data_IF_867503776005
#
_entry.id   IF_867503776005
#
_cell.length_a   1.000
_cell.length_b   1.000
_cell.length_c   1.000
_cell.angle_alpha   90.00
_cell.angle_beta   90.00
_cell.angle_gamma   90.00
#
_symmetry.space_group_name_H-M   'P 1'
#
loop_
_entity.id
_entity.type
_entity.pdbx_description
1 polymer ?
#
# COMPACT_ATOMS: atom_id res chain seq x y z
N UNK A 1 -34.99 -40.76 -23.70
CA UNK A 1 -34.38 -42.29 -23.25
C UNK A 1 -32.76 -41.79 -22.91
N UNK A 2 -32.73 -42.65 -21.90
CA UNK A 2 -31.60 -43.60 -21.32
C UNK A 2 -30.24 -43.39 -21.50
N UNK A 3 -29.26 -42.57 -20.32
CA UNK A 3 -28.90 -43.85 -19.09
C UNK A 3 -27.57 -44.33 -20.13
N UNK A 4 -26.40 -44.04 -19.62
CA UNK A 4 -25.52 -44.54 -18.43
C UNK A 4 -24.02 -43.63 -18.34
N UNK A 5 -23.58 -43.56 -17.07
CA UNK A 5 -23.06 -44.62 -15.94
C UNK A 5 -21.44 -45.55 -16.82
N UNK A 6 -20.78 -44.43 -15.96
CA UNK A 6 -19.78 -45.48 -15.36
C UNK A 6 -18.78 -44.50 -14.59
N UNK A 7 -18.64 -45.43 -13.41
CA UNK A 7 -17.68 -45.62 -12.08
C UNK A 7 -16.62 -46.06 -12.67
N UNK A 8 -15.46 -46.24 -11.74
CA UNK A 8 -14.21 -46.89 -11.24
C UNK A 8 -13.21 -45.70 -11.39
N UNK A 9 -11.63 -45.92 -10.88
CA UNK A 9 -11.22 -46.47 -9.26
C UNK A 9 -10.64 -45.53 -8.92
N UNK A 10 -10.74 -45.26 -7.16
CA UNK A 10 -9.52 -45.21 -6.25
C UNK A 10 -8.43 -46.06 -5.79
N UNK A 11 -7.20 -45.75 -6.00
CA UNK A 11 -6.41 -46.83 -5.76
C UNK A 11 -5.24 -45.98 -4.83
N UNK A 12 -5.32 -46.00 -3.87
CA UNK A 12 -4.32 -45.49 -2.89
C UNK A 12 -2.61 -46.13 -2.79
N UNK A 13 -1.71 -45.42 -2.44
CA UNK A 13 -0.52 -45.76 -2.18
C UNK A 13 -0.03 -45.54 -0.88
N UNK A 14 -0.22 -46.05 0.10
CA UNK A 14 0.35 -45.81 1.64
C UNK A 14 1.78 -46.34 1.21
N UNK A 15 3.02 -46.04 1.67
CA UNK A 15 4.25 -45.85 2.28
C UNK A 15 4.65 -45.64 3.55
N UNK A 16 5.24 -47.09 4.05
CA UNK A 16 5.45 -46.89 5.48
C UNK A 16 6.69 -46.41 5.76
N UNK A 17 6.69 -45.58 7.21
CA UNK A 17 7.75 -45.19 7.74
C UNK A 17 8.60 -46.25 8.16
N UNK A 18 9.64 -46.92 8.02
CA UNK A 18 10.72 -47.56 8.98
C UNK A 18 11.52 -46.66 10.05
N UNK A 19 11.43 -46.59 10.86
CA UNK A 19 12.58 -46.25 12.05
C UNK A 19 13.61 -47.11 12.31
N UNK A 20 14.73 -46.28 12.41
CA UNK A 20 15.96 -47.75 12.77
C UNK A 20 16.50 -46.58 14.29
N UNK A 21 16.49 -47.46 15.09
CA UNK A 21 17.05 -46.79 16.58
C UNK A 21 18.17 -48.15 16.45
N UNK A 22 19.82 -47.60 16.63
CA UNK A 22 20.54 -48.11 17.04
C UNK A 22 21.30 -47.24 18.23
N UNK A 23 21.39 -48.24 19.31
CA UNK A 23 21.99 -47.94 20.65
C UNK A 23 23.54 -48.47 20.57
N UNK A 24 23.99 -47.86 21.71
CA UNK A 24 25.01 -48.19 22.52
C UNK A 24 26.65 -48.70 22.12
N UNK A 25 27.41 -48.15 22.72
CA UNK A 25 28.72 -48.67 22.90
C UNK A 25 29.67 -48.50 23.91
N UNK A 26 29.83 -48.68 24.82
CA UNK A 26 30.78 -47.97 25.85
C UNK A 26 32.04 -48.86 25.57
N UNK A 27 33.04 -47.58 26.01
CA UNK A 27 33.99 -48.20 27.24
C UNK A 27 35.41 -47.83 26.99
N UNK A 28 35.88 -47.30 28.57
CA UNK A 28 37.30 -47.94 29.07
C UNK A 28 38.62 -47.92 28.62
N UNK A 29 40.00 -47.18 28.83
CA UNK A 29 40.26 -47.41 30.47
C UNK A 29 41.64 -46.22 30.38
N UNK A 30 41.72 -46.06 31.26
CA UNK A 30 42.84 -45.00 32.27
C UNK A 30 44.29 -45.82 31.77
N UNK A 31 45.08 -45.02 31.61
CA UNK A 31 46.28 -45.03 33.00
C UNK A 31 46.86 -43.72 32.68
N UNK A 32 47.34 -43.75 33.77
CA UNK A 32 48.29 -42.65 35.23
C UNK A 32 50.14 -42.71 34.77
N UNK A 33 50.16 -41.49 34.85
CA UNK A 33 51.82 -41.54 35.36
C UNK A 33 52.23 -40.34 36.01
N UNK A 34 52.36 -40.21 36.92
CA UNK A 34 53.09 -39.68 37.89
C UNK A 34 54.89 -38.90 37.35
N UNK A 35 54.81 -38.03 37.55
CA UNK A 35 55.80 -36.63 37.87
C UNK A 35 55.81 -35.56 38.55
N UNK A 36 55.69 -35.19 39.44
CA UNK A 36 56.09 -33.31 40.20
C UNK A 36 57.63 -34.11 40.75
N UNK A 37 58.70 -32.74 41.05
CA UNK A 37 58.48 -31.64 41.58
C UNK A 37 59.36 -30.50 40.66
N UNK A 38 59.27 -28.76 41.13
CA UNK A 38 60.45 -28.24 41.80
C UNK A 38 60.03 -26.68 41.99
N UNK A 39 60.06 -26.29 42.94
CA UNK A 39 59.36 -24.77 42.91
C UNK A 39 60.05 -23.43 42.40
N UNK A 40 60.16 -22.32 42.32
CA UNK A 40 60.05 -21.27 43.11
C UNK A 40 59.40 -20.08 42.31
N UNK A 41 59.55 -18.59 42.77
CA UNK A 41 58.37 -18.01 42.90
C UNK A 41 58.28 -16.60 41.74
N UNK A 42 57.80 -15.82 41.19
CA UNK A 42 58.18 -15.09 40.11
C UNK A 42 56.52 -14.40 40.15
N UNK A 43 56.74 -12.95 40.78
CA UNK A 43 55.85 -12.11 41.03
C UNK A 43 55.55 -11.75 39.74
N UNK A 44 54.12 -11.72 39.23
CA UNK A 44 52.89 -11.50 38.28
C UNK A 44 52.19 -10.49 38.46
N UNK A 45 51.66 -9.66 38.16
CA UNK A 45 50.89 -8.59 38.52
C UNK A 45 49.56 -9.03 37.86
N UNK A 46 48.38 -9.23 38.51
CA UNK A 46 46.93 -9.19 38.59
C UNK A 46 46.52 -8.71 37.07
N UNK A 47 46.55 -9.22 36.28
CA UNK A 47 45.40 -8.58 35.00
C UNK A 47 44.43 -9.13 35.51
N UNK A 48 43.36 -7.80 35.67
CA UNK A 48 42.16 -7.82 35.83
C UNK A 48 41.68 -8.82 34.51
N UNK A 49 41.14 -9.86 34.18
CA UNK A 49 40.44 -10.09 32.92
C UNK A 49 39.11 -9.88 33.28
N UNK A 50 38.57 -8.45 32.74
CA UNK A 50 37.56 -8.02 32.34
C UNK A 50 36.49 -9.25 31.70
N UNK A 51 35.76 -10.23 32.45
CA UNK A 51 34.97 -10.54 32.05
C UNK A 51 34.00 -10.29 31.65
N UNK A 52 33.95 -10.01 30.33
CA UNK A 52 32.74 -9.44 29.50
C UNK A 52 31.72 -10.29 29.92
N UNK A 53 30.46 -9.86 30.45
CA UNK A 53 29.23 -10.40 30.38
C UNK A 53 28.91 -11.27 29.57
N UNK A 54 28.07 -12.27 29.55
CA UNK A 54 27.67 -12.84 28.31
C UNK A 54 26.80 -12.15 27.35
N UNK A 55 27.16 -11.37 26.05
CA UNK A 55 25.94 -11.07 25.03
C UNK A 55 24.81 -11.75 25.48
N UNK A 56 23.83 -10.82 25.55
CA UNK A 56 22.32 -11.38 25.83
C UNK A 56 21.98 -11.88 24.04
N UNK A 57 21.17 -12.75 24.17
CA UNK A 57 20.71 -12.87 22.90
C UNK A 57 19.84 -11.66 21.89
N UNK A 58 19.86 -11.76 20.53
CA UNK A 58 19.59 -10.35 19.93
C UNK A 58 17.99 -10.45 19.61
N UNK A 59 17.59 -9.30 20.41
CA UNK A 59 16.34 -9.07 20.58
C UNK A 59 15.99 -9.11 18.97
N UNK A 60 14.98 -9.94 18.76
CA UNK A 60 13.97 -10.98 16.99
C UNK A 60 12.97 -9.92 17.20
N UNK A 61 13.29 -8.88 16.00
CA UNK A 61 11.94 -8.09 15.51
C UNK A 61 11.53 -9.11 14.06
N UNK A 62 9.98 -8.51 14.03
CA UNK A 62 9.39 -9.13 12.48
C UNK A 62 8.79 -7.49 11.88
N UNK A 63 9.10 -8.08 10.52
CA UNK A 63 8.52 -6.82 9.65
C UNK A 63 8.40 -7.45 8.46
N UNK A 64 6.69 -7.02 8.49
CA UNK A 64 5.95 -7.11 7.28
C UNK A 64 6.06 -5.84 5.80
N UNK A 65 6.15 -6.23 4.92
CA UNK A 65 5.43 -4.82 4.07
C UNK A 65 4.89 -5.36 2.89
N UNK A 66 4.80 -4.38 1.57
CA UNK A 66 3.91 -4.56 0.63
C UNK A 66 4.13 -4.51 -0.46
N UNK A 67 6.03 -4.02 -0.24
CA UNK A 67 6.61 -3.38 -1.83
C UNK A 67 7.30 -4.50 -2.33
N UNK A 68 6.72 -5.35 -3.55
CA UNK A 68 6.97 -7.04 -3.95
C UNK A 68 7.89 -6.19 -5.18
N UNK A 69 7.77 -5.37 -6.08
CA UNK A 69 8.47 -4.67 -7.42
C UNK A 69 9.76 -3.84 -7.15
N UNK A 70 11.25 -4.09 -7.36
CA UNK A 70 11.94 -3.42 -7.42
C UNK A 70 12.22 -2.46 -7.95
N UNK A 71 12.39 -1.24 -7.59
CA UNK A 71 13.96 -1.00 -6.51
C UNK A 71 13.43 -1.26 -4.55
N UNK A 72 11.86 -1.39 -4.52
CA UNK A 72 11.52 -0.95 -3.06
C UNK A 72 11.75 -2.05 -2.10
N UNK A 73 11.41 -3.27 -2.32
CA UNK A 73 12.40 -4.44 -1.73
C UNK A 73 14.32 -4.33 -1.15
N UNK A 74 14.49 -4.22 -2.48
CA UNK A 74 15.78 -3.71 -1.72
C UNK A 74 16.59 -2.53 -0.97
N UNK A 75 15.71 -1.40 -1.49
CA UNK A 75 15.50 -0.27 -0.04
C UNK A 75 14.97 -0.18 1.24
N UNK A 76 14.13 -0.97 0.96
CA UNK A 76 13.54 -1.76 2.39
C UNK A 76 14.82 -2.74 3.20
N UNK A 77 15.17 -3.54 2.56
CA UNK A 77 16.38 -4.34 2.69
C UNK A 77 17.59 -3.64 3.14
N UNK A 78 17.78 -2.81 2.27
CA UNK A 78 19.09 -1.99 2.75
C UNK A 78 19.02 -0.96 4.45
N UNK A 79 17.81 -0.59 4.37
CA UNK A 79 17.42 -0.03 5.93
C UNK A 79 17.40 -0.42 6.57
N UNK A 80 16.74 -1.74 7.18
CA UNK A 80 17.52 -3.11 8.08
C UNK A 80 18.88 -3.24 8.40
N UNK A 81 19.27 -3.73 6.72
CA UNK A 81 20.87 -4.25 7.05
C UNK A 81 21.48 -2.47 7.75
N UNK A 82 21.35 -1.32 7.83
CA UNK A 82 21.84 -0.42 8.25
C UNK A 82 21.19 -0.01 9.69
N UNK A 83 20.31 -0.62 9.90
CA UNK A 83 19.59 -0.59 11.41
C UNK A 83 20.62 -1.90 12.27
N UNK A 84 20.26 -2.68 11.77
CA UNK A 84 21.06 -3.88 12.46
C UNK A 84 22.74 -3.93 12.40
N UNK A 85 23.38 -3.32 11.65
CA UNK A 85 24.74 -3.21 11.27
C UNK A 85 24.63 -1.66 12.26
N UNK A 86 24.56 -1.08 12.47
CA UNK A 86 24.60 0.12 13.58
C UNK A 86 23.60 -0.57 15.42
N UNK A 87 22.89 -1.51 14.97
CA UNK A 87 22.55 -1.78 16.23
C UNK A 87 22.35 -3.65 16.48
N UNK A 88 23.82 -4.26 16.45
CA UNK A 88 24.02 -5.37 16.60
C UNK A 88 23.32 -6.26 17.52
N UNK A 89 22.87 -5.58 18.62
CA UNK A 89 22.34 -6.45 19.26
C UNK A 89 20.58 -6.92 18.67
N UNK A 90 20.06 -6.31 17.71
CA UNK A 90 18.87 -6.79 17.07
C UNK A 90 18.90 -7.42 15.35
N UNK A 91 18.27 -8.56 15.79
CA UNK A 91 17.68 -9.30 14.70
C UNK A 91 16.31 -8.68 13.67
N UNK A 92 16.23 -8.41 12.88
CA UNK A 92 14.59 -8.22 11.99
C UNK A 92 14.32 -9.27 10.15
N UNK A 93 13.48 -9.95 11.21
CA UNK A 93 13.11 -10.87 9.80
C UNK A 93 11.89 -9.89 9.06
N UNK A 94 12.71 -10.20 7.51
CA UNK A 94 11.44 -9.13 6.95
C UNK A 94 10.63 -10.06 5.95
N UNK A 95 9.21 -9.71 5.75
CA UNK A 95 8.62 -10.42 4.95
C UNK A 95 7.82 -9.66 3.93
N UNK A 96 8.36 -9.52 2.44
CA UNK A 96 7.37 -9.06 1.23
C UNK A 96 5.83 -9.90 0.91
N UNK A 97 5.05 -9.08 0.64
CA UNK A 97 3.84 -9.87 0.65
C UNK A 97 2.61 -8.84 -0.67
N UNK A 98 2.42 -9.45 -2.01
CA UNK A 98 1.40 -8.27 -2.35
C UNK A 98 0.10 -7.62 -1.49
N UNK A 99 -0.04 -6.88 -2.28
CA UNK A 99 -1.21 -5.89 -1.61
C UNK A 99 -1.90 -6.76 -0.76
N UNK A 100 -2.66 -7.10 -1.83
CA UNK A 100 -3.98 -7.83 -1.66
C UNK A 100 -3.86 -9.12 -0.13
N UNK A 101 -2.58 -9.49 -0.59
CA UNK A 101 -2.19 -10.62 -0.09
C UNK A 101 -2.17 -10.76 1.53
N UNK A 102 -1.43 -9.13 1.62
CA UNK A 102 -1.13 -8.80 3.04
C UNK A 102 -2.27 -7.87 3.68
N UNK A 103 -2.99 -7.66 3.03
CA UNK A 103 -4.13 -6.78 3.41
C UNK A 103 -5.15 -7.89 4.31
N UNK A 104 -5.55 -9.85 3.45
CA UNK A 104 -6.09 -10.59 4.18
C UNK A 104 -5.23 -11.48 5.26
N UNK A 105 -4.43 -11.44 5.17
CA UNK A 105 -3.02 -12.03 6.23
C UNK A 105 -3.21 -11.42 7.38
N UNK A 106 -2.95 -10.00 7.13
CA UNK A 106 -2.71 -9.06 8.92
C UNK A 106 -4.29 -9.06 8.52
N UNK A 107 -5.50 -9.11 8.68
CA UNK A 107 -6.77 -8.98 9.19
C UNK A 107 -6.94 -10.26 10.06
N UNK A 108 -6.27 -11.30 9.35
CA UNK A 108 -6.47 -12.89 10.00
C UNK A 108 -5.57 -12.62 11.81
N UNK A 109 -4.11 -12.12 11.21
CA UNK A 109 -3.32 -12.00 12.34
C UNK A 109 -3.74 -11.26 13.65
N UNK A 110 -4.33 -10.14 13.09
CA UNK A 110 -5.04 -9.24 14.62
C UNK A 110 -6.14 -9.97 14.94
N UNK A 111 -6.93 -10.75 14.11
CA UNK A 111 -8.15 -11.76 14.91
C UNK A 111 -7.31 -12.74 16.05
N UNK A 112 -6.34 -12.77 15.70
CA UNK A 112 -5.53 -14.05 16.38
C UNK A 112 -4.04 -13.54 17.36
N UNK A 113 -4.25 -12.04 17.59
CA UNK A 113 -2.83 -11.60 18.46
C UNK A 113 -1.19 -11.91 17.57
N UNK A 114 -1.63 -12.65 16.46
CA UNK A 114 -0.54 -12.96 15.91
C UNK A 114 0.70 -11.98 14.89
N UNK A 115 0.57 -10.87 14.94
CA UNK A 115 0.84 -9.84 14.20
C UNK A 115 2.27 -9.23 14.19
N UNK A 116 2.76 -9.60 13.14
CA UNK A 116 4.45 -8.90 13.27
C UNK A 116 4.67 -7.74 14.31
N UNK A 117 5.79 -7.56 14.35
CA UNK A 117 6.11 -6.54 15.43
C UNK A 117 6.20 -4.92 14.85
N UNK A 118 6.33 -5.08 13.40
CA UNK A 118 5.96 -3.84 12.41
C UNK A 118 5.40 -4.31 11.21
N UNK A 119 4.32 -3.54 10.81
CA UNK A 119 3.91 -3.55 9.60
C UNK A 119 3.19 -2.53 9.34
N UNK A 120 2.90 -2.28 8.13
CA UNK A 120 2.27 -1.03 7.18
C UNK A 120 0.48 -1.46 7.70
N UNK A 121 0.19 0.35 7.56
CA UNK A 121 -1.49 -0.12 7.32
C UNK A 121 -1.88 1.50 6.58
N UNK A 122 -2.95 2.06 6.59
CA UNK A 122 -3.53 2.93 6.03
C UNK A 122 -4.46 3.70 6.94
N UNK A 123 -4.21 5.51 7.04
CA UNK A 123 -5.17 5.61 8.30
C UNK A 123 -6.02 5.91 7.49
N UNK A 124 -7.04 6.39 8.33
CA UNK A 124 -8.54 6.71 8.95
C UNK A 124 -9.23 5.40 9.36
N UNK A 125 -10.06 4.30 8.26
CA UNK A 125 -10.61 3.76 9.05
C UNK A 125 -10.05 2.35 9.92
N UNK A 126 -9.37 1.71 8.78
CA UNK A 126 -8.04 0.62 9.78
C UNK A 126 -7.33 1.04 10.23
N UNK A 127 -6.46 2.27 10.04
CA UNK A 127 -5.86 2.42 11.38
C UNK A 127 -6.46 2.97 12.88
N UNK A 128 -7.93 3.06 12.65
CA UNK A 128 -9.13 4.23 14.15
C UNK A 128 -9.46 1.92 14.18
N UNK A 129 -9.45 1.54 13.47
CA UNK A 129 -10.04 -0.13 13.78
C UNK A 129 -9.01 -0.65 15.05
N UNK A 130 -7.63 -0.49 14.33
CA UNK A 130 -6.51 -0.95 15.14
C UNK A 130 -6.53 -0.47 16.31
N UNK A 131 -6.39 0.96 16.56
CA UNK A 131 -6.50 1.68 17.71
C UNK A 131 -7.20 1.10 18.42
N UNK A 132 -9.10 1.68 18.23
CA UNK A 132 -10.02 1.05 19.37
C UNK A 132 -9.85 -0.78 19.77
N UNK A 133 -8.84 -1.07 18.86
CA UNK A 133 -8.62 -2.48 19.39
C UNK A 133 -7.82 -3.12 20.23
N UNK A 134 -7.16 -1.72 20.64
CA UNK A 134 -5.47 -2.17 20.65
C UNK A 134 -4.48 -2.61 20.27
N UNK A 135 -4.98 -3.19 19.20
CA UNK A 135 -3.72 -3.83 18.48
C UNK A 135 -2.62 -3.27 17.95
N UNK A 136 -2.01 -1.79 18.06
CA UNK A 136 -1.37 -0.99 17.75
C UNK A 136 -0.78 -0.55 19.11
N UNK A 137 0.87 -0.07 19.27
CA UNK A 137 1.07 0.86 20.03
C UNK A 137 0.92 2.04 19.73
N UNK A 138 0.78 2.90 21.07
CA UNK A 138 0.94 4.71 21.22
C UNK A 138 2.53 5.20 20.53
N UNK A 139 3.07 5.56 19.45
CA UNK A 139 3.75 6.02 19.19
C UNK A 139 4.34 7.92 19.62
N UNK A 140 3.46 8.61 20.44
CA UNK A 140 3.27 9.89 20.51
C UNK A 140 4.82 10.23 21.32
N UNK A 141 4.68 9.72 22.08
CA UNK A 141 6.27 10.29 22.48
C UNK A 141 7.19 9.65 21.78
N UNK A 142 7.45 8.76 21.50
CA UNK A 142 9.02 8.53 20.43
C UNK A 142 8.81 9.54 19.68
N UNK A 143 7.24 9.70 18.51
CA UNK A 143 7.18 10.93 17.69
C UNK A 143 7.76 12.31 18.25
N UNK A 144 7.59 12.55 18.58
CA UNK A 144 7.68 13.99 19.67
C UNK A 144 8.89 14.29 20.18
N UNK A 145 10.18 13.14 20.82
CA UNK A 145 11.15 12.35 20.87
C UNK A 145 12.18 13.81 20.13
N UNK A 146 13.32 14.59 20.35
CA UNK A 146 13.82 15.14 19.51
C UNK A 146 13.53 16.24 18.75
N UNK A 147 12.18 16.27 17.96
CA UNK A 147 11.08 16.59 17.13
C UNK A 147 10.95 15.89 16.26
N UNK A 148 10.72 14.83 16.07
CA UNK A 148 11.44 13.85 15.16
C UNK A 148 9.97 13.89 14.38
N UNK A 149 8.69 14.07 14.83
CA UNK A 149 7.47 14.35 13.83
C UNK A 149 7.59 15.51 12.93
N UNK A 150 8.31 16.80 13.61
CA UNK A 150 8.63 18.03 12.35
C UNK A 150 9.35 18.08 11.22
N UNK A 151 10.13 16.60 11.04
CA UNK A 151 10.62 16.27 9.72
C UNK A 151 9.68 15.97 8.70
N UNK A 152 7.98 15.86 9.13
CA UNK A 152 6.99 15.05 7.68
C UNK A 152 6.41 16.45 7.97
N UNK A 153 5.50 16.22 6.30
CA UNK A 153 4.64 16.79 6.36
C UNK A 153 3.23 16.63 6.89
N UNK A 154 2.93 18.30 7.42
CA UNK A 154 1.49 18.19 8.45
C UNK A 154 0.42 17.40 8.02
N UNK A 155 0.05 17.47 6.70
CA UNK A 155 -0.70 16.65 6.35
C UNK A 155 -0.09 14.96 7.02
N UNK A 156 0.16 14.61 6.72
CA UNK A 156 1.07 13.16 6.81
C UNK A 156 0.83 13.14 8.65
N UNK A 157 1.46 13.77 9.33
CA UNK A 157 1.24 13.61 11.03
C UNK A 157 -0.26 13.78 11.32
N UNK A 158 -1.05 14.58 10.98
CA UNK A 158 -2.50 14.56 10.56
C UNK A 158 -3.12 13.36 10.44
N UNK A 159 -2.72 12.37 9.33
CA UNK A 159 -3.37 11.52 8.78
C UNK A 159 -2.61 10.07 9.85
N UNK A 160 -1.84 10.35 10.55
CA UNK A 160 -1.11 9.13 11.46
C UNK A 160 -1.77 9.56 12.97
N UNK A 161 -2.79 10.46 13.16
CA UNK A 161 -3.33 10.97 14.27
C UNK A 161 -4.37 10.40 14.55
N UNK A 162 -4.81 9.91 15.60
CA UNK A 162 -6.05 9.47 16.27
C UNK A 162 -6.67 9.80 17.54
N UNK A 163 -7.33 10.26 18.30
CA UNK A 163 -7.82 10.35 19.33
C UNK A 163 -6.03 10.99 20.24
N UNK A 164 -6.18 12.07 19.40
CA UNK A 164 -4.98 13.30 19.97
C UNK A 164 -3.78 12.23 20.22
N UNK A 165 -3.46 11.45 19.74
CA UNK A 165 -2.05 10.28 19.77
C UNK A 165 -1.58 10.39 17.96
N UNK A 166 -0.60 9.96 18.07
CA UNK A 166 0.20 9.48 16.71
C UNK A 166 0.33 7.82 16.79
N UNK A 167 -0.31 7.03 15.72
CA UNK A 167 0.00 5.75 15.51
C UNK A 167 0.97 5.26 14.53
N UNK A 168 1.19 5.81 13.62
CA UNK A 168 2.05 5.38 12.88
C UNK A 168 3.15 5.94 12.41
N UNK A 169 4.02 5.58 11.63
CA UNK A 169 5.22 6.64 10.98
C UNK A 169 5.01 6.63 9.50
N UNK A 170 4.79 8.08 9.25
CA UNK A 170 4.59 7.76 7.45
C UNK A 170 6.04 7.41 7.06
N UNK A 171 5.83 6.50 6.15
CA UNK A 171 7.15 5.87 5.77
C UNK A 171 6.79 6.15 3.90
N UNK A 172 5.69 5.79 3.45
CA UNK A 172 5.98 5.45 1.89
C UNK A 172 6.22 6.97 1.33
N UNK A 173 4.95 7.12 0.19
CA UNK A 173 4.93 7.95 -0.38
C UNK A 173 3.60 9.10 -0.01
N UNK A 174 3.75 10.47 -0.74
CA UNK A 174 2.93 11.13 -0.85
C UNK A 174 2.00 10.33 -2.42
N UNK A 175 0.55 9.92 -1.95
CA UNK A 175 0.20 8.91 -3.41
C UNK A 175 -1.34 9.37 -3.42
N UNK A 176 -1.40 10.20 -4.72
CA UNK A 176 -2.47 11.20 -5.20
C UNK A 176 -2.64 10.59 -6.56
N UNK A 177 -3.85 10.00 -7.08
CA UNK A 177 -4.60 9.59 -8.20
C UNK A 177 -4.16 10.43 -9.46
N UNK A 178 -3.64 10.14 -10.67
CA UNK A 178 -3.40 10.69 -11.62
C UNK A 178 -3.69 10.08 -12.64
N UNK A 179 -4.22 10.38 -14.42
CA UNK A 179 -3.83 9.85 -15.16
C UNK A 179 -2.63 9.58 -15.64
N UNK A 180 -2.09 8.99 -16.05
CA UNK A 180 -1.25 8.10 -16.56
C UNK A 180 -1.04 8.10 -18.28
N UNK A 181 -0.78 8.58 -19.17
CA UNK A 181 -0.44 8.69 -20.44
C UNK A 181 0.26 8.09 -21.02
N UNK A 182 0.96 7.41 -22.15
CA UNK A 182 1.76 7.32 -23.34
C UNK A 182 1.83 8.61 -24.14
N UNK A 183 2.55 9.35 -24.37
CA UNK A 183 3.06 10.65 -25.00
C UNK A 183 3.20 10.23 -26.22
N UNK A 184 3.42 8.98 -26.76
CA UNK A 184 3.78 8.67 -28.11
C UNK A 184 2.65 7.78 -28.81
N UNK A 185 1.99 7.92 -28.15
CA UNK A 185 0.09 7.97 -28.60
C UNK A 185 -0.96 8.60 -28.99
N UNK A 186 -0.16 9.97 -27.63
CA UNK A 186 -1.36 10.70 -27.43
C UNK A 186 -0.16 12.37 -29.63
N UNK A 187 0.95 12.05 -28.93
CA UNK A 187 2.09 12.65 -30.20
C UNK A 187 0.98 12.03 -31.65
N UNK A 188 1.11 10.97 -31.49
CA UNK A 188 0.43 10.07 -32.92
C UNK A 188 -0.63 10.29 -33.59
N UNK A 189 -1.51 10.80 -32.92
CA UNK A 189 -2.97 10.69 -33.19
C UNK A 189 -3.67 12.54 -32.55
N UNK A 190 -2.38 13.48 -32.47
CA UNK A 190 -2.56 14.54 -32.15
C UNK A 190 -3.41 15.03 -31.41
N UNK A 191 -3.48 14.05 -29.92
CA UNK A 191 -4.58 14.38 -28.98
C UNK A 191 -3.44 15.44 -28.01
N UNK A 192 -4.01 15.98 -27.17
CA UNK A 192 -3.92 17.18 -26.21
C UNK A 192 -4.61 16.78 -25.29
N UNK A 193 -3.90 16.48 -23.93
CA UNK A 193 -3.64 16.70 -22.66
C UNK A 193 -5.15 17.23 -22.01
N UNK A 194 -6.09 16.30 -21.60
CA UNK A 194 -7.61 16.92 -21.80
C UNK A 194 -7.50 17.67 -20.18
N UNK A 195 -8.66 18.62 -20.10
CA UNK A 195 -8.81 19.77 -18.75
C UNK A 195 -10.20 19.45 -18.44
N UNK A 196 -11.22 18.93 -19.77
CA UNK A 196 -12.43 18.19 -18.84
C UNK A 196 -12.72 16.85 -19.25
N UNK A 197 -14.03 16.87 -18.65
CA UNK A 197 -14.40 15.30 -18.89
C UNK A 197 -14.46 15.06 -20.41
N UNK A 198 -15.41 16.15 -20.77
CA UNK A 198 -15.94 16.33 -22.39
C UNK A 198 -14.21 15.84 -22.72
N UNK A 199 -13.31 16.64 -23.13
CA UNK A 199 -12.47 16.46 -23.89
C UNK A 199 -11.80 15.40 -23.45
N UNK A 200 -11.46 14.77 -22.27
CA UNK A 200 -11.20 13.19 -22.50
C UNK A 200 -11.85 12.21 -22.81
N UNK A 201 -13.22 12.46 -22.86
CA UNK A 201 -14.10 11.81 -23.91
C UNK A 201 -13.58 11.92 -25.27
N UNK A 202 -13.81 12.94 -25.75
CA UNK A 202 -12.75 13.57 -27.08
C UNK A 202 -12.00 12.70 -27.64
N UNK A 203 -10.57 12.54 -26.10
CA UNK A 203 -9.62 11.75 -26.74
C UNK A 203 -9.35 10.20 -26.34
N UNK A 204 -10.87 9.51 -26.18
CA UNK A 204 -10.90 8.49 -25.53
C UNK A 204 -11.85 8.09 -26.95
N UNK A 205 -12.86 8.66 -27.32
CA UNK A 205 -13.32 8.33 -28.67
C UNK A 205 -12.39 8.00 -29.93
N UNK A 206 -11.52 9.22 -30.01
CA UNK A 206 -10.66 9.33 -31.01
C UNK A 206 -9.58 7.58 -30.73
N UNK A 207 -9.16 7.60 -29.45
CA UNK A 207 -7.94 5.97 -29.58
C UNK A 207 -8.95 4.98 -29.71
N UNK A 208 -10.33 4.98 -29.65
CA UNK A 208 -10.75 3.70 -29.57
C UNK A 208 -10.95 3.51 -30.99
N UNK A 209 -11.56 4.72 -32.12
CA UNK A 209 -11.80 4.51 -33.74
C UNK A 209 -10.34 4.00 -34.31
N UNK A 210 -9.20 4.47 -33.03
CA UNK A 210 -7.77 3.90 -34.22
C UNK A 210 -7.29 2.69 -33.15
N UNK A 211 -8.37 1.92 -33.15
CA UNK A 211 -8.45 0.72 -32.07
C UNK A 211 -6.98 0.48 -30.84
N UNK A 212 -7.17 1.62 -30.18
CA UNK A 212 -6.55 2.05 -29.14
C UNK A 212 -7.47 1.95 -27.69
N UNK A 213 -7.31 1.00 -26.87
CA UNK A 213 -7.60 0.85 -25.61
C UNK A 213 -7.39 2.19 -24.86
N UNK A 214 -8.81 3.27 -24.69
CA UNK A 214 -8.47 4.77 -23.86
C UNK A 214 -7.99 4.46 -22.52
N UNK A 215 -8.32 3.73 -21.35
CA UNK A 215 -8.06 3.18 -20.17
C UNK A 215 -7.62 1.51 -20.11
N UNK A 216 -6.36 1.89 -19.81
CA UNK A 216 -6.02 0.34 -19.04
C UNK A 216 -6.86 0.31 -17.53
N UNK A 217 -7.18 -0.61 -17.41
CA UNK A 217 -8.11 -1.02 -15.40
C UNK A 217 -7.90 -2.40 -15.47
N UNK A 218 -7.32 -2.74 -14.19
CA UNK A 218 -7.67 -3.97 -13.28
C UNK A 218 -7.88 -3.97 -12.30
N UNK A 219 -9.55 -4.24 -12.39
CA UNK A 219 -10.47 -3.77 -11.20
C UNK A 219 -11.47 -4.95 -10.15
N UNK A 220 -10.52 -6.32 -9.84
CA UNK A 220 -10.69 -7.94 -9.56
C UNK A 220 -10.68 -6.84 -7.74
N UNK A 221 -9.77 -6.32 -7.52
CA UNK A 221 -9.62 -5.65 -6.62
C UNK A 221 -10.23 -4.61 -6.31
N UNK A 222 -10.90 -4.00 -7.03
CA UNK A 222 -12.32 -3.32 -6.26
C UNK A 222 -11.23 -1.36 -6.53
N UNK A 223 -10.69 -0.96 -5.49
CA UNK A 223 -9.99 -0.26 -5.19
C UNK A 223 -9.40 0.89 -6.68
N UNK A 224 -9.17 -0.13 -7.48
CA UNK A 224 -8.56 0.68 -8.77
C UNK A 224 -9.81 1.55 -9.63
N UNK A 225 -11.07 0.65 -9.90
CA UNK A 225 -12.26 1.12 -10.17
C UNK A 225 -12.55 2.52 -9.05
N UNK A 226 -12.35 2.31 -8.10
CA UNK A 226 -13.00 3.06 -6.92
C UNK A 226 -12.57 4.77 -7.22
N UNK A 227 -10.92 4.42 -7.61
CA UNK A 227 -10.37 5.90 -7.93
C UNK A 227 -11.36 6.68 -9.09
N UNK A 228 -11.79 5.95 -10.14
CA UNK A 228 -12.85 6.57 -11.29
C UNK A 228 -13.62 7.15 -10.48
N UNK A 229 -14.53 6.44 -9.52
CA UNK A 229 -16.04 6.73 -9.04
C UNK A 229 -15.46 7.92 -7.61
N UNK A 230 -14.50 8.21 -6.90
CA UNK A 230 -14.24 9.18 -6.09
C UNK A 230 -13.87 10.11 -6.72
N UNK A 231 -13.44 10.33 -8.07
CA UNK A 231 -13.17 11.57 -8.69
C UNK A 231 -14.16 12.13 -9.24
N UNK A 232 -15.18 11.46 -10.04
CA UNK A 232 -16.50 12.02 -10.29
C UNK A 232 -17.57 12.53 -9.40
N UNK A 233 -17.76 11.73 -8.32
CA UNK A 233 -18.17 11.97 -7.05
C UNK A 233 -17.61 13.62 -6.49
N UNK A 234 -16.58 13.50 -6.35
CA UNK A 234 -15.88 15.06 -6.46
C UNK A 234 -16.05 16.12 -6.83
N UNK A 235 -15.55 15.90 -8.65
CA UNK A 235 -15.90 16.14 -9.78
C UNK A 235 -17.13 17.02 -10.09
N UNK A 236 -18.29 16.06 -9.41
CA UNK A 236 -19.95 16.33 -9.70
C UNK A 236 -20.37 17.62 -8.44
N UNK A 237 -19.89 17.00 -7.39
CA UNK A 237 -20.83 17.31 -6.05
C UNK A 237 -19.86 18.18 -5.37
N UNK A 238 -18.59 18.38 -5.26
CA UNK A 238 -17.24 18.84 -4.55
C UNK A 238 -17.15 18.14 -3.82
N UNK A 239 -15.77 18.28 -2.31
CA UNK A 239 -15.75 17.43 -1.34
C UNK A 239 -16.89 17.70 -0.48
N UNK A 240 -17.91 18.30 -0.58
CA UNK A 240 -18.44 18.88 0.28
C UNK A 240 -19.53 17.33 0.25
N UNK A 241 -20.02 16.91 -0.84
CA UNK A 241 -20.92 15.81 -1.08
C UNK A 241 -20.48 14.44 -0.11
N UNK A 242 -18.85 13.73 -0.40
CA UNK A 242 -18.58 12.80 0.55
C UNK A 242 -18.49 13.16 1.99
N UNK A 243 -18.04 14.26 2.69
CA UNK A 243 -17.61 14.80 3.42
C UNK A 243 -19.19 14.32 4.46
N UNK A 244 -20.23 15.12 3.18
CA UNK A 244 -21.71 15.35 4.30
C UNK A 244 -21.96 13.88 4.45
N UNK A 245 -21.52 13.34 3.57
CA UNK A 245 -22.27 11.87 3.94
C UNK A 245 -21.74 10.94 4.89
N UNK A 246 -20.06 11.03 4.79
CA UNK A 246 -19.41 10.21 6.05
C UNK A 246 -19.68 10.97 7.19
N UNK A 247 -19.67 12.10 7.73
CA UNK A 247 -20.51 12.60 8.74
C UNK A 247 -21.64 12.70 8.70
N UNK A 248 -22.73 12.02 8.01
CA UNK A 248 -23.98 11.49 8.39
C UNK A 248 -24.40 13.16 8.62
N UNK A 249 -24.35 14.10 7.75
CA UNK A 249 -25.05 15.89 7.62
C UNK A 249 -25.49 15.19 6.30
N UNK A 250 -25.39 14.41 5.28
CA UNK A 250 -26.51 14.20 4.62
C UNK A 250 -26.11 12.76 4.29
N UNK A 251 -26.29 12.43 2.51
CA UNK A 251 -26.43 11.33 2.72
C UNK A 251 -25.79 10.55 1.08
N UNK A 252 -25.22 9.54 1.11
CA UNK A 252 -24.77 8.70 0.40
C UNK A 252 -25.67 8.29 -1.00
N UNK A 253 -26.95 8.91 -1.16
CA UNK A 253 -28.29 9.03 -1.95
C UNK A 253 -27.89 10.21 -2.89
N UNK A 254 -26.63 10.94 -2.32
CA UNK A 254 -26.40 11.90 -3.37
C UNK A 254 -26.87 12.08 -4.29
N UNK A 255 -27.34 13.10 -5.52
CA UNK A 255 -26.99 13.29 -6.80
C UNK A 255 -25.84 13.45 -7.86
N UNK A 256 -24.74 13.69 -6.86
CA UNK A 256 -23.22 13.72 -7.27
C UNK A 256 -23.06 12.15 -7.32
N UNK A 257 -23.40 11.32 -6.23
CA UNK A 257 -23.17 9.67 -6.58
C UNK A 257 -23.40 9.23 -7.91
N UNK A 258 -25.19 9.33 -7.86
CA UNK A 258 -25.43 8.90 -8.89
C UNK A 258 -24.89 9.23 -10.41
N UNK A 259 -24.78 10.76 -10.73
CA UNK A 259 -23.47 11.43 -11.63
C UNK A 259 -22.70 10.20 -11.80
N UNK A 260 -22.20 10.34 -10.92
CA UNK A 260 -20.54 9.43 -10.63
C UNK A 260 -20.56 8.46 -11.36
N UNK A 261 -21.85 7.30 -11.12
CA UNK A 261 -21.94 6.21 -11.81
C UNK A 261 -22.56 5.88 -12.57
N UNK A 262 -23.64 7.08 -13.29
CA UNK A 262 -24.19 7.15 -14.76
C UNK A 262 -22.81 7.05 -15.34
N UNK A 263 -21.79 8.10 -15.35
CA UNK A 263 -20.61 8.49 -15.80
C UNK A 263 -19.67 7.30 -16.55
N UNK A 264 -19.36 6.19 -15.50
CA UNK A 264 -18.67 5.15 -15.63
C UNK A 264 -19.42 4.13 -16.29
N UNK A 265 -21.07 4.18 -16.19
CA UNK A 265 -21.76 3.04 -16.94
C UNK A 265 -21.46 3.53 -18.57
N UNK A 266 -21.32 5.14 -18.39
CA UNK A 266 -21.38 5.69 -20.01
C UNK A 266 -20.19 5.22 -20.41
N UNK A 267 -18.95 5.52 -19.83
CA UNK A 267 -17.83 4.44 -20.64
C UNK A 267 -17.19 3.09 -20.56
N UNK A 268 -18.14 2.52 -19.79
CA UNK A 268 -18.11 0.92 -20.00
C UNK A 268 -18.70 0.71 -21.22
N UNK A 269 -20.43 1.24 -21.33
CA UNK A 269 -21.03 1.03 -22.33
C UNK A 269 -20.63 1.45 -23.95
N UNK A 270 -19.60 2.45 -24.10
CA UNK A 270 -18.66 3.09 -25.07
C UNK A 270 -17.62 2.00 -25.09
N UNK A 271 -17.05 1.58 -24.15
CA UNK A 271 -16.28 0.37 -24.38
C UNK A 271 -14.75 1.06 -24.11
N UNK A 272 -15.06 2.17 -22.98
CA UNK A 272 -13.19 2.71 -23.14
C UNK A 272 -12.53 1.81 -21.83
N UNK A 273 -13.00 0.95 -21.67
CA UNK A 273 -11.85 0.33 -20.71
C UNK A 273 -11.57 -1.19 -21.76
N UNK A 274 -10.48 -1.78 -20.88
CA UNK A 274 -9.79 -3.18 -21.70
C UNK A 274 -10.66 -4.52 -21.64
N UNK A 275 -11.48 -5.43 -21.96
CA UNK A 275 -12.02 -6.56 -22.31
C UNK A 275 -11.41 -7.41 -20.69
N UNK A 276 -12.57 -7.55 -19.91
CA UNK A 276 -12.56 -8.73 -18.60
C UNK A 276 -11.81 -7.09 -17.31
N UNK A 277 -11.79 -6.13 -17.82
CA UNK A 277 -11.26 -5.12 -16.70
C UNK A 277 -11.68 -5.68 -15.24
N UNK A 278 -12.93 -6.09 -14.65
CA UNK A 278 -13.52 -6.37 -13.74
C UNK A 278 -12.76 -8.05 -13.36
N UNK A 279 -12.58 -8.73 -14.05
CA UNK A 279 -12.00 -9.75 -13.56
C UNK A 279 -10.06 -9.90 -13.74
N UNK A 280 -9.17 -8.92 -14.34
CA UNK A 280 -7.94 -8.77 -14.00
C UNK A 280 -7.74 -7.91 -12.53
N UNK A 281 -6.52 -8.44 -12.32
CA UNK A 281 -5.93 -8.44 -10.72
C UNK A 281 -4.54 -7.84 -10.97
N UNK A 282 -5.00 -6.35 -10.40
CA UNK A 282 -3.75 -5.02 -10.39
C UNK A 282 -1.80 -5.73 -9.95
N UNK A 283 -2.40 -7.01 -9.03
CA UNK A 283 -0.94 -6.88 -8.54
C UNK A 283 -0.15 -8.14 -9.82
N UNK A 284 -1.02 -8.76 -10.41
CA UNK A 284 -0.48 -9.32 -11.66
C UNK A 284 0.14 -8.72 -12.83
N UNK A 285 -0.11 -7.36 -12.88
CA UNK A 285 0.62 -6.01 -13.76
C UNK A 285 -0.11 -6.30 -15.14
N UNK A 286 -0.80 -6.95 -15.17
CA UNK A 286 -1.51 -6.82 -16.88
C UNK A 286 -2.07 -5.47 -17.13
N UNK A 287 -2.55 -5.00 -16.46
CA UNK A 287 -3.64 -3.60 -17.00
C UNK A 287 -2.10 -2.80 -17.36
N UNK A 288 -0.96 -2.93 -16.42
CA UNK A 288 0.19 -2.06 -16.60
C UNK A 288 0.85 -2.40 -18.06
N UNK A 289 0.95 -3.69 -18.71
CA UNK A 289 1.31 -4.19 -19.96
C UNK A 289 0.53 -3.92 -20.60
N UNK A 290 -0.60 -3.49 -20.70
CA UNK A 290 -1.41 -3.26 -21.91
C UNK A 290 -0.66 -1.43 -22.04
N UNK A 291 -0.81 -0.81 -21.22
CA UNK A 291 0.04 0.52 -21.39
C UNK A 291 1.24 0.26 -21.84
N UNK A 292 2.44 -0.56 -22.00
CA UNK A 292 3.65 -0.39 -21.80
C UNK A 292 3.49 -0.98 -23.22
N UNK A 293 2.75 -2.10 -23.88
CA UNK A 293 2.75 -2.32 -25.17
C UNK A 293 1.89 -1.79 -26.11
N UNK A 294 1.82 -0.29 -25.85
CA UNK A 294 0.84 0.90 -26.26
C UNK A 294 -0.37 0.01 -26.65
N UNK A 295 -1.33 -0.46 -26.23
CA UNK A 295 -2.30 -1.17 -26.74
C UNK A 295 -3.30 -0.57 -26.07
N UNK A 296 -3.37 0.02 -24.98
CA UNK A 296 -3.91 1.03 -24.23
C UNK A 296 -3.05 2.44 -24.17
N UNK A 297 -3.96 3.59 -23.84
CA UNK A 297 -3.47 4.85 -24.05
C UNK A 297 -3.21 5.29 -22.63
N UNK A 298 -3.56 5.23 -21.43
CA UNK A 298 -4.51 6.10 -20.38
C UNK A 298 -4.07 4.73 -19.17
N UNK A 299 -3.79 5.15 -18.05
CA UNK A 299 -4.57 4.57 -16.80
C UNK A 299 -4.76 6.05 -15.55
N UNK A 300 -5.31 5.33 -14.68
CA UNK A 300 -5.76 6.44 -13.49
C UNK A 300 -5.07 5.56 -12.46
N UNK A 301 -3.91 5.82 -11.72
CA UNK A 301 -3.33 5.46 -10.61
C UNK A 301 -2.72 6.00 -9.42
N UNK A 302 -2.60 5.70 -8.50
CA UNK A 302 -1.74 6.67 -7.49
C UNK A 302 -0.37 6.87 -8.18
N UNK A 303 -0.14 7.59 -7.81
CA UNK A 303 1.70 8.40 -8.05
C UNK A 303 2.50 7.28 -7.88
N UNK A 304 2.45 6.24 -7.13
CA UNK A 304 3.56 5.25 -6.63
C UNK A 304 3.45 4.39 -7.77
N UNK A 305 2.79 4.46 -9.24
CA UNK A 305 3.16 3.94 -10.27
C UNK A 305 4.22 3.60 -11.03
N UNK A 306 4.63 5.41 -11.09
CA UNK A 306 5.90 6.00 -11.49
C UNK A 306 6.95 4.64 -11.23
N UNK A 307 7.15 4.57 -9.50
CA UNK A 307 8.29 3.40 -9.31
C UNK A 307 8.10 2.34 -9.50
N UNK A 308 6.84 2.05 -9.50
CA UNK A 308 6.27 0.28 -10.17
C UNK A 308 6.75 0.09 -11.92
N UNK A 309 6.46 1.10 -12.40
CA UNK A 309 6.38 1.17 -13.83
C UNK A 309 8.21 1.23 -14.36
N UNK A 310 8.88 1.81 -13.57
CA UNK A 310 10.04 2.24 -13.71
C UNK A 310 10.75 0.84 -13.19
N UNK A 311 10.67 -0.04 -12.61
CA UNK A 311 10.78 -1.44 -12.42
C UNK A 311 10.58 -2.39 -13.40
N UNK A 312 9.25 -1.90 -14.00
CA UNK A 312 8.93 -3.18 -15.02
C UNK A 312 9.43 -2.81 -16.25
N UNK A 313 9.42 -1.72 -16.64
CA UNK A 313 9.92 -0.99 -18.16
C UNK A 313 10.16 0.41 -17.61
N UNK A 314 11.64 0.54 -17.59
CA UNK A 314 12.65 1.49 -17.25
C UNK A 314 12.62 2.52 -18.95
N UNK A 315 12.60 1.94 -19.75
CA UNK A 315 12.32 2.37 -21.52
C UNK A 315 10.68 3.63 -21.44
N UNK A 316 9.88 2.73 -21.32
CA UNK A 316 8.35 3.58 -20.81
C UNK A 316 8.36 4.30 -20.21
N UNK A 317 9.19 4.17 -18.85
CA UNK A 317 8.99 5.02 -17.65
C UNK A 317 9.67 6.56 -17.94
N UNK A 318 11.00 6.41 -18.58
CA UNK A 318 11.67 7.75 -18.85
C UNK A 318 11.47 8.09 -20.25
N UNK A 319 10.79 7.71 -21.15
CA UNK A 319 10.84 8.28 -22.44
C UNK A 319 9.07 8.51 -22.68
N UNK A 320 8.77 7.87 -22.69
CA UNK A 320 7.12 7.40 -23.29
C UNK A 320 5.78 8.38 -22.07
N UNK A 321 6.07 8.00 -21.04
CA UNK A 321 5.13 8.50 -19.92
C UNK A 321 4.87 9.91 -19.67
N UNK A 322 3.61 10.46 -19.56
CA UNK A 322 3.08 11.90 -19.05
C UNK A 322 2.14 11.49 -18.06
N UNK A 323 1.67 12.73 -17.38
CA UNK A 323 0.98 12.45 -16.51
C UNK A 323 -0.02 13.96 -16.35
N UNK A 324 -1.24 13.80 -16.04
CA UNK A 324 -2.07 14.73 -15.91
C UNK A 324 -3.48 14.82 -14.71
N UNK A 325 -3.68 15.93 -14.31
CA UNK A 325 -4.44 15.51 -12.76
C UNK A 325 -6.16 14.94 -13.49
N UNK A 326 -6.79 14.69 -13.00
CA UNK A 326 -8.35 14.13 -13.27
C UNK A 326 -8.96 15.72 -13.64
N UNK A 327 -9.71 15.24 -14.65
CA UNK A 327 -9.92 16.39 -15.49
C UNK A 327 -11.54 17.11 -14.96
N UNK A 328 -11.88 18.51 -15.14
CA UNK A 328 -13.22 19.19 -14.76
C UNK A 328 -14.14 18.56 -14.94
N UNK A 329 -15.37 17.92 -14.13
CA UNK A 329 -16.75 18.07 -14.76
C UNK A 329 -17.59 19.63 -15.21
N UNK A 330 -17.71 20.04 -16.48
CA UNK A 330 -18.79 20.83 -16.70
C UNK A 330 -19.46 20.95 -16.18
N UNK A 331 -19.77 22.43 -15.51
CA UNK A 331 -20.73 22.47 -14.33
C UNK A 331 -20.93 21.68 -13.13
N UNK A 332 -19.95 20.97 -13.33
CA UNK A 332 -19.66 20.36 -11.87
C UNK A 332 -19.32 21.31 -10.67
N UNK A 333 -19.69 21.20 -8.98
CA UNK A 333 -19.22 22.16 -8.16
C UNK A 333 -17.84 21.60 -7.26
N UNK A 334 -17.36 20.74 -7.98
CA UNK A 334 -15.80 20.32 -7.72
C UNK A 334 -14.96 21.30 -7.90
N UNK A 335 -13.60 21.34 -7.11
CA UNK A 335 -12.54 21.76 -7.61
C UNK A 335 -11.34 21.11 -8.79
N UNK A 336 -11.46 21.46 -9.72
CA UNK A 336 -10.60 20.76 -10.58
C UNK A 336 -9.17 20.46 -10.25
N UNK A 337 -8.37 21.21 -9.20
CA UNK A 337 -7.28 21.04 -8.35
C UNK A 337 -7.45 19.92 -7.00
N UNK A 338 -8.32 19.88 -6.46
CA UNK A 338 -8.68 18.73 -5.55
C UNK A 338 -7.98 17.27 -6.04
N UNK A 339 -7.60 16.57 -5.53
CA UNK A 339 -7.09 15.46 -5.49
C UNK A 339 -7.40 14.31 -4.86
N UNK A 340 -7.50 13.41 -5.09
CA UNK A 340 -7.87 11.80 -4.33
C UNK A 340 -6.28 11.40 -4.44
N UNK A 341 -6.53 10.73 -2.77
CA UNK A 341 -5.21 10.66 -2.32
C UNK A 341 -4.97 10.31 -0.96
N UNK A 342 -3.51 10.49 -0.53
CA UNK A 342 -2.89 10.52 0.99
C UNK A 342 -1.65 11.31 0.91
N UNK A 343 -1.16 11.55 1.80
CA UNK A 343 0.04 11.65 2.31
C UNK A 343 0.63 11.28 3.43
N UNK A 344 1.77 10.54 2.79
CA UNK A 344 2.52 9.25 3.99
C UNK A 344 1.70 8.17 3.84
N UNK A 345 1.25 7.59 2.35
CA UNK A 345 0.50 6.03 2.11
C UNK A 345 1.29 4.95 2.93
N UNK A 346 0.94 4.17 3.32
CA UNK A 346 1.17 2.98 4.00
C UNK A 346 2.42 3.59 5.74
N UNK A 347 1.43 3.97 6.48
CA UNK A 347 2.11 4.26 7.86
C UNK A 347 2.35 3.04 8.25
N UNK A 348 3.52 2.96 8.96
CA UNK A 348 4.32 2.00 9.94
C UNK A 348 3.97 2.22 10.97
N UNK A 349 3.56 0.84 11.68
CA UNK A 349 3.47 0.89 13.07
C UNK A 349 3.59 -0.10 13.74
N UNK A 350 3.74 0.18 15.09
CA UNK A 350 4.31 -1.75 15.95
C UNK A 350 3.14 -2.06 17.03
N UNK A 351 2.96 -3.36 16.55
CA UNK A 351 2.06 -3.63 17.19
C UNK A 351 1.88 -3.73 18.72
N UNK A 352 0.99 -3.97 19.19
CA UNK A 352 0.52 -3.51 20.93
C UNK A 352 1.67 -4.87 21.65
N UNK A 353 1.47 -5.80 21.00
CA UNK A 353 2.45 -7.18 21.38
C UNK A 353 3.55 -7.01 21.50
N UNK A 354 4.11 -6.42 20.64
CA UNK A 354 5.48 -6.03 20.24
C UNK A 354 6.68 -5.83 22.34
N UNK A 355 7.45 -6.56 22.43
CA UNK A 355 7.63 -6.70 23.84
C UNK A 355 9.04 -5.49 23.46
N UNK A 356 9.41 -4.86 22.69
CA UNK A 356 10.56 -4.10 22.42
C UNK A 356 9.83 -2.84 21.52
N UNK A 357 8.89 -1.71 21.65
CA UNK A 357 8.33 -1.24 20.77
C UNK A 357 9.47 -0.16 20.68
N UNK A 358 10.19 0.57 21.47
CA UNK A 358 11.67 1.36 21.48
C UNK A 358 12.44 0.82 20.03
N UNK A 359 12.83 -0.42 20.16
CA UNK A 359 13.45 -0.61 18.80
C UNK A 359 13.22 -1.09 17.79
N UNK A 360 11.58 -1.36 17.84
CA UNK A 360 10.84 -1.77 16.42
C UNK A 360 10.38 0.11 16.38
N UNK A 361 10.40 0.99 16.74
CA UNK A 361 10.31 2.02 16.28
C UNK A 361 11.35 2.69 15.81
N UNK A 362 12.84 2.59 16.36
CA UNK A 362 13.82 2.73 16.25
C UNK A 362 14.06 2.50 14.69
N UNK A 363 13.90 0.52 14.01
CA UNK A 363 13.71 0.24 13.06
C UNK A 363 13.42 0.88 12.11
N UNK A 364 11.84 1.24 12.40
CA UNK A 364 11.01 2.14 11.16
C UNK A 364 11.89 3.08 10.87
N UNK A 365 12.38 4.00 11.71
CA UNK A 365 12.62 5.35 11.77
C UNK A 365 14.48 5.50 10.35
N UNK A 366 14.82 3.76 9.92
CA UNK A 366 15.94 3.86 9.14
C UNK A 366 14.99 3.63 7.60
N UNK A 367 13.73 3.18 7.78
CA UNK A 367 13.12 3.18 6.94
C UNK A 367 12.73 4.24 5.80
N UNK A 368 12.62 5.20 6.46
CA UNK A 368 12.44 6.92 6.27
C UNK A 368 13.51 7.87 6.72
N UNK A 369 14.90 7.48 6.97
CA UNK A 369 16.15 8.08 7.07
C UNK A 369 16.32 8.99 6.02
N UNK A 370 17.45 9.67 5.89
CA UNK A 370 17.89 10.94 4.57
C UNK A 370 18.18 9.73 3.48
N UNK A 371 18.96 9.08 3.81
CA UNK A 371 19.27 8.14 2.72
C UNK A 371 18.46 7.25 1.80
N UNK A 372 17.24 6.60 2.69
CA UNK A 372 15.91 5.82 2.18
C UNK A 372 15.40 7.01 1.70
N UNK A 373 14.92 8.00 1.88
CA UNK A 373 14.37 9.02 1.81
C UNK A 373 15.37 9.41 0.07
N UNK A 374 16.37 9.34 -0.28
CA UNK A 374 17.23 9.99 -1.50
C UNK A 374 16.90 8.40 -2.03
N UNK A 375 17.10 7.22 -1.86
CA UNK A 375 16.91 6.40 -2.82
C UNK A 375 15.18 6.31 -3.23
N UNK A 376 14.25 6.43 -2.51
CA UNK A 376 13.04 6.58 -2.72
C UNK A 376 12.26 7.60 -3.61
N UNK A 377 13.13 8.76 -3.57
CA UNK A 377 13.00 9.79 -4.90
C UNK A 377 13.41 9.25 -5.95
N UNK A 378 14.80 8.80 -6.02
CA UNK A 378 15.22 7.94 -7.14
C UNK A 378 14.66 6.95 -7.86
N UNK A 379 13.80 5.58 -6.97
CA UNK A 379 13.13 4.89 -7.24
C UNK A 379 11.55 5.73 -8.00
N UNK A 380 11.44 6.79 -8.03
CA UNK A 380 10.10 7.77 -8.51
C UNK A 380 8.88 7.74 -7.57
N UNK A 381 9.08 7.87 -6.18
CA UNK A 381 8.52 8.22 -4.79
C UNK A 381 8.60 9.47 -4.24
N UNK A 382 7.74 10.42 -3.66
CA UNK A 382 7.44 11.49 -3.51
C UNK A 382 7.44 10.91 -1.53
N UNK A 383 8.43 11.17 -0.88
CA UNK A 383 8.55 10.82 0.67
C UNK A 383 7.81 12.14 1.34
N UNK A 384 6.92 11.50 2.27
CA UNK A 384 6.13 12.13 3.10
C UNK A 384 6.93 13.45 4.17
N UNK A 385 8.71 13.66 3.86
CA UNK A 385 9.03 14.64 4.39
C UNK A 385 9.35 16.14 3.85
N UNK A 386 9.37 16.90 5.04
CA UNK A 386 9.42 18.25 4.51
C UNK A 386 10.78 18.67 3.60
N UNK A 387 11.16 19.75 3.08
CA UNK A 387 11.78 19.99 1.72
C UNK A 387 12.83 19.21 1.11
N UNK A 388 12.34 17.78 0.97
CA UNK A 388 12.30 16.45 -0.45
C UNK A 388 12.97 17.52 -1.32
N UNK A 389 13.55 17.66 -2.65
CA UNK A 389 14.17 17.86 -3.51
C UNK A 389 14.19 16.66 -4.48
N UNK A 390 13.56 17.26 -6.14
CA UNK A 390 12.49 16.26 -6.70
C UNK A 390 13.47 16.82 -8.14
N UNK A 391 14.04 16.11 -9.05
CA UNK A 391 14.78 16.34 -10.01
C UNK A 391 13.77 16.10 -11.10
N UNK A 392 12.94 14.98 -10.67
CA UNK A 392 11.90 14.30 -12.20
C UNK A 392 10.84 15.11 -12.30
N UNK A 393 10.15 15.75 -13.43
CA UNK A 393 9.07 16.63 -13.42
C UNK A 393 7.73 16.04 -12.99
N UNK A 394 7.54 14.35 -13.30
CA UNK A 394 6.49 13.65 -12.93
C UNK A 394 6.32 13.85 -11.54
N UNK A 395 7.49 13.59 -10.80
CA UNK A 395 7.61 13.82 -8.78
C UNK A 395 7.04 14.83 -8.81
N UNK A 396 7.71 16.40 -9.63
CA UNK A 396 7.63 17.74 -9.05
C UNK A 396 5.99 17.65 -9.16
N UNK A 397 5.16 17.22 -10.63
CA UNK A 397 3.88 17.31 -10.87
C UNK A 397 2.65 16.94 -9.34
N UNK A 398 3.38 15.80 -8.91
CA UNK A 398 2.90 15.24 -7.83
C UNK A 398 2.49 16.04 -6.63
N UNK A 399 3.82 16.31 -6.36
CA UNK A 399 3.92 17.37 -5.21
C UNK A 399 3.32 18.88 -5.37
N UNK A 400 3.21 19.54 -7.11
CA UNK A 400 2.88 20.56 -7.30
C UNK A 400 1.07 20.28 -6.81
N UNK A 401 0.69 19.44 -7.15
CA UNK A 401 -0.76 18.83 -7.32
C UNK A 401 -1.60 18.66 -6.00
N UNK A 402 -0.78 18.28 -5.12
CA UNK A 402 -0.77 18.06 -3.59
C UNK A 402 -0.77 19.62 -2.70
N UNK A 403 0.44 20.18 -3.28
CA UNK A 403 0.39 21.62 -2.40
C UNK A 403 -0.60 22.96 -2.68
N UNK A 404 -1.57 22.82 -4.62
CA UNK A 404 -1.96 23.44 -5.03
C UNK A 404 -3.78 22.38 -4.85
N UNK A 405 -3.78 21.61 -4.10
CA UNK A 405 -4.89 21.10 -3.81
C UNK A 405 -6.24 21.49 -2.82
N UNK A 406 -6.88 22.41 -2.73
CA UNK A 406 -8.24 22.44 -2.22
C UNK A 406 -8.11 21.78 -0.83
N UNK A 407 -8.29 20.61 -1.19
CA UNK A 407 -8.75 19.06 -0.82
C UNK A 407 -7.89 18.07 -1.29
N UNK A 408 -7.83 16.80 -0.30
CA UNK A 408 -7.12 15.71 -0.11
C UNK A 408 -8.33 14.95 0.43
N UNK A 409 -8.74 14.35 -0.82
CA UNK A 409 -10.13 13.46 -0.85
C UNK A 409 -9.32 12.01 -0.30
N UNK A 410 -9.76 11.96 1.18
CA UNK A 410 -8.71 10.11 1.15
C UNK A 410 -9.56 9.00 0.30
N UNK A 411 -9.20 8.24 0.35
CA UNK A 411 -9.00 6.84 -0.31
C UNK A 411 -10.66 6.31 0.00
N UNK A 412 -11.70 6.25 -0.30
CA UNK A 412 -13.33 5.67 0.64
C UNK A 412 -12.76 4.52 1.20
N UNK A 413 -12.23 3.66 0.95
CA UNK A 413 -11.89 2.50 1.51
C UNK A 413 -11.32 2.48 2.78
N UNK A 414 -10.67 3.11 2.71
CA UNK A 414 -8.94 4.14 3.81
C UNK A 414 -9.76 4.64 4.71
N UNK A 415 -11.02 5.57 4.46
CA UNK A 415 -11.28 6.52 5.36
C UNK A 415 -12.62 6.08 5.80
N UNK A 416 -13.61 4.69 5.25
CA UNK A 416 -14.79 4.96 5.65
C UNK A 416 -14.30 3.53 6.93
N UNK A 417 -15.53 3.70 8.01
CA UNK A 417 -15.66 2.10 8.54
C UNK A 417 -15.41 0.54 7.43
N UNK A 418 -14.69 -0.09 8.18
CA UNK A 418 -14.12 -1.18 7.51
C UNK A 418 -15.31 -2.14 6.64
N UNK A 419 -16.47 -2.24 7.29
CA UNK A 419 -17.93 -2.89 6.67
C UNK A 419 -18.14 -1.75 5.43
N UNK A 420 -18.45 -0.45 5.79
CA UNK A 420 -19.01 0.49 4.93
C UNK A 420 -17.84 0.59 3.64
N UNK A 421 -16.78 0.38 3.98
CA UNK A 421 -15.82 0.25 3.14
C UNK A 421 -15.73 -0.46 2.21
N UNK A 422 -15.97 -1.88 2.55
CA UNK A 422 -16.51 -3.19 1.51
C UNK A 422 -17.30 -2.99 0.60
N UNK A 423 -18.69 -2.41 1.74
CA UNK A 423 -19.85 -2.08 0.35
C UNK A 423 -19.50 -1.38 -0.70
N UNK A 424 -18.76 -0.03 -0.35
CA UNK A 424 -18.28 0.81 -1.75
C UNK A 424 -17.56 0.17 -2.58
N UNK A 425 -16.51 -0.84 -2.12
CA UNK A 425 -15.80 -1.48 -3.05
C UNK A 425 -16.43 -2.59 -4.11
N UNK A 426 -17.23 -3.42 -3.42
CA UNK A 426 -18.23 -3.97 -3.74
C UNK A 426 -19.33 -3.41 -5.24
N UNK A 427 -20.06 -2.42 -4.55
CA UNK A 427 -20.75 -1.45 -5.50
C UNK A 427 -20.51 -0.61 -6.15
N UNK A 428 -19.19 0.03 -6.71
CA UNK A 428 -18.13 0.32 -7.21
C UNK A 428 -17.85 -0.92 -8.05
N UNK A 429 -17.79 -1.95 -7.67
CA UNK A 429 -17.42 -2.52 -8.63
C UNK A 429 -18.44 -3.29 -9.85
N UNK A 430 -19.85 -3.07 -9.43
CA UNK A 430 -20.83 -3.64 -9.69
C UNK A 430 -21.32 -2.45 -10.56
N UNK A 431 -21.04 -1.07 -10.66
CA UNK A 431 -21.11 0.11 -11.55
C UNK A 431 -20.61 -0.46 -12.95
N UNK A 432 -19.35 -0.54 -12.97
CA UNK A 432 -18.68 -1.01 -13.71
C UNK A 432 -18.96 -2.63 -14.49
N UNK A 433 -19.68 -3.26 -13.68
CA UNK A 433 -20.04 -4.29 -14.30
C UNK A 433 -21.31 -4.46 -14.84
N UNK A 434 -21.78 -2.95 -14.53
CA UNK A 434 -23.38 -3.05 -15.42
C UNK A 434 -24.28 -3.77 -14.60
N UNK A 435 -24.38 -4.61 -13.42
CA UNK A 435 -24.87 -5.19 -12.86
C UNK A 435 -25.81 -4.52 -11.71
N UNK A 436 -25.41 -3.54 -11.19
CA UNK A 436 -26.57 -2.29 -10.83
C UNK A 436 -26.72 -1.19 -11.00
N UNK A 437 -27.64 -0.49 -11.24
CA UNK A 437 -27.98 1.02 -11.43
C UNK A 437 -27.28 2.28 -9.81
N UNK A 438 -26.74 3.04 -10.55
CA UNK A 438 -26.16 3.98 -9.62
C UNK A 438 -26.95 4.41 -8.24
N UNK A 439 -28.39 4.64 -8.74
CA UNK A 439 -29.42 4.54 -7.49
C UNK A 439 -29.57 3.19 -6.38
N UNK A 440 -29.20 1.85 -6.70
CA UNK A 440 -29.32 0.82 -6.35
C UNK A 440 -28.29 0.44 -5.01
N UNK A 441 -26.80 1.42 -5.95
CA UNK A 441 -25.56 1.35 -5.22
C UNK A 441 -25.80 2.45 -4.43
N UNK A 442 -26.36 3.44 -4.71
CA UNK A 442 -26.29 4.69 -3.53
C UNK A 442 -26.83 4.37 -1.96
N UNK A 443 -28.29 3.63 -2.57
CA UNK A 443 -29.16 2.82 -1.52
C UNK A 443 -28.59 1.69 -0.29
N UNK A 444 -27.88 1.01 -0.99
CA UNK A 444 -26.53 0.06 -0.38
C UNK A 444 -26.32 0.67 0.52
N UNK A 445 -24.90 2.24 -0.06
CA UNK A 445 -23.97 2.43 0.72
C UNK A 445 -24.85 3.21 1.93
N UNK A 446 -26.45 3.99 1.49
CA UNK A 446 -26.78 4.72 2.36
C UNK A 446 -26.94 3.77 3.73
N UNK A 447 -27.98 2.83 3.30
CA UNK A 447 -28.52 1.60 4.03
C UNK A 447 -27.02 0.97 5.47
N UNK A 448 -25.72 0.66 4.94
CA UNK A 448 -24.82 0.19 5.11
C UNK A 448 -24.09 1.57 5.91
N UNK A 449 -23.57 2.84 5.52
CA UNK A 449 -23.39 3.79 6.41
C UNK A 449 -24.10 3.81 7.62
N UNK A 450 -25.82 4.23 7.42
CA UNK A 450 -26.65 4.05 9.13
C UNK A 450 -26.33 2.89 9.98
N UNK A 451 -26.22 1.27 9.26
CA UNK A 451 -25.38 0.69 10.43
C UNK A 451 -24.33 1.06 10.62
N UNK A 452 -23.45 1.62 9.68
CA UNK A 452 -21.76 1.21 10.43
C UNK A 452 -22.11 2.67 11.23
N UNK A 453 -22.82 3.84 11.09
CA UNK A 453 -23.00 5.10 12.54
C UNK A 453 -23.74 4.62 13.40
N UNK A 454 -24.90 4.11 13.05
CA UNK A 454 -25.67 4.00 14.38
C UNK A 454 -26.85 4.91 14.09
N UNK A 455 -26.94 5.61 13.00
CA UNK A 455 -28.02 6.85 12.75
C UNK A 455 -28.86 6.39 11.74
#
# INVERSE_FOLDING_TARGET
>A
MKKAISKAMAAGLAIAMTLSIAACGSSKTAETSTSTPSAAPSTTAAAESSTAAPAADPVKLTLWHIQTTEPMPTIIKDSIDRFTKDNPNYTVEVSPMQNDAFKTKIAVAMGSDQMPDIFPHWSGGPMNTYVDSNKIADLTTYMNEGGYKDRFMPAAINQATYKDKIWGVPVENTAVAMFFYNKDLFAKYNLQVPKTITELETVADTLKKNGIIPFSLANKTQWTGSMYYMYLADRFGGADAFNAAAQRTGSFENEAFTQAGNKIQEWVKKEYFNKGFNGLDEDSGQSRTLLYSEKAAMTLMGSWFLSTAAGENKEFTSKKIGSFPFPAAEGGKGDPNSVVGTVGDNFYSVAATCKDVAGAFKAITYLIDDTSVTKRVEAGRVPPVKGVKLSDPLLQDVLTAVEKAPSVQLWYDQYLPAELAQVHKDTSQAIFGLAKTPEQVNKEMEEAAKKAFGK
#
